data_IF_344622828380
#
_entry.id   IF_344622828380
#
_cell.length_a   1.000
_cell.length_b   1.000
_cell.length_c   1.000
_cell.angle_alpha   90.00
_cell.angle_beta   90.00
_cell.angle_gamma   90.00
#
_symmetry.space_group_name_H-M   'P 1'
#
loop_
_entity.id
_entity.type
_entity.pdbx_description
1 polymer ?
#
# COMPACT_ATOMS: atom_id res chain seq x y z
N UNK A 1 -3.88 -23.30 25.34
CA UNK A 1 -4.87 -22.24 26.43
C UNK A 1 -4.52 -21.45 26.55
N UNK A 2 -5.07 -19.98 26.19
CA UNK A 2 -4.73 -18.64 26.14
C UNK A 2 -5.32 -18.05 27.47
N UNK A 3 -4.12 -17.75 28.13
CA UNK A 3 -4.20 -17.37 29.32
C UNK A 3 -5.03 -15.70 29.46
N UNK A 4 -5.83 -15.76 30.60
CA UNK A 4 -6.69 -14.40 30.84
C UNK A 4 -6.56 -13.31 30.22
N UNK A 5 -5.13 -13.04 30.78
CA UNK A 5 -4.96 -11.84 30.35
C UNK A 5 -4.89 -11.12 28.76
N UNK A 6 -4.48 -12.57 27.89
CA UNK A 6 -4.14 -12.43 26.20
C UNK A 6 -5.63 -12.37 26.19
N UNK A 7 -6.82 -13.48 26.74
CA UNK A 7 -8.54 -13.39 26.27
C UNK A 7 -8.74 -11.46 26.44
N UNK A 8 -8.20 -10.83 27.52
CA UNK A 8 -8.24 -9.40 28.12
C UNK A 8 -7.86 -8.43 27.28
N UNK A 9 -6.30 -8.65 26.71
CA UNK A 9 -5.86 -7.63 25.17
C UNK A 9 -6.50 -7.70 24.23
N UNK A 10 -6.94 -9.28 23.80
CA UNK A 10 -7.61 -9.42 22.61
C UNK A 10 -9.06 -8.63 22.20
N UNK A 11 -9.80 -8.98 23.40
CA UNK A 11 -11.37 -8.20 23.89
C UNK A 11 -11.28 -7.03 23.92
N UNK A 12 -10.13 -6.13 24.42
CA UNK A 12 -9.71 -4.59 24.72
C UNK A 12 -9.41 -4.14 22.82
N UNK A 13 -8.77 -5.17 22.29
CA UNK A 13 -8.12 -4.29 20.88
C UNK A 13 -9.32 -4.69 20.24
N UNK A 14 -9.79 -5.74 19.64
CA UNK A 14 -11.22 -5.62 19.26
C UNK A 14 -12.38 -4.41 19.75
N UNK A 15 -12.46 -4.66 20.86
CA UNK A 15 -13.97 -3.38 21.02
C UNK A 15 -12.89 -1.86 20.45
N UNK A 16 -11.73 -2.16 20.64
CA UNK A 16 -10.73 -0.10 20.04
C UNK A 16 -10.65 -0.52 18.53
N UNK A 17 -10.65 -1.56 17.63
CA UNK A 17 -10.84 -2.03 16.40
C UNK A 17 -12.20 -0.78 15.81
N UNK A 18 -13.45 -1.58 16.15
CA UNK A 18 -14.51 -1.66 15.83
C UNK A 18 -14.40 0.15 16.06
N UNK A 19 -14.07 0.66 17.23
CA UNK A 19 -14.26 1.99 16.97
C UNK A 19 -13.53 2.75 16.07
N UNK A 20 -12.25 2.66 15.92
CA UNK A 20 -11.43 3.13 14.84
C UNK A 20 -11.97 2.96 13.24
N UNK A 21 -12.11 1.97 12.70
CA UNK A 21 -13.00 1.27 11.77
C UNK A 21 -14.42 2.03 11.57
N UNK A 22 -15.34 2.70 12.79
CA UNK A 22 -16.22 3.32 12.51
C UNK A 22 -16.18 5.06 12.10
N UNK A 23 -15.13 5.43 12.31
CA UNK A 23 -14.48 6.47 12.51
C UNK A 23 -14.07 6.84 10.91
N UNK A 24 -13.12 5.74 10.45
CA UNK A 24 -12.62 5.86 8.69
C UNK A 24 -13.84 5.79 8.13
N UNK A 25 -14.80 5.22 8.62
CA UNK A 25 -16.08 4.70 7.77
C UNK A 25 -16.88 5.94 7.47
N UNK A 26 -17.03 6.81 8.50
CA UNK A 26 -18.13 7.70 8.22
C UNK A 26 -18.49 8.28 6.79
N UNK A 27 -19.72 8.17 6.62
CA UNK A 27 -20.63 9.03 5.27
C UNK A 27 -19.96 10.29 5.02
N UNK A 28 -20.43 10.98 6.11
CA UNK A 28 -20.19 12.62 6.09
C UNK A 28 -18.56 12.78 5.85
N UNK A 29 -17.61 13.21 4.80
CA UNK A 29 -16.45 13.30 4.36
C UNK A 29 -15.64 14.14 5.88
N UNK A 30 -16.23 15.33 5.64
CA UNK A 30 -15.98 16.50 6.99
C UNK A 30 -16.02 15.71 7.95
N UNK A 31 -16.53 14.59 8.86
CA UNK A 31 -16.86 14.16 9.73
C UNK A 31 -16.10 12.42 9.95
N UNK A 32 -15.20 12.58 9.02
CA UNK A 32 -14.14 11.42 8.90
C UNK A 32 -12.68 11.72 9.54
N UNK A 33 -12.33 10.48 10.82
CA UNK A 33 -11.00 11.03 11.02
C UNK A 33 -9.89 11.39 10.21
N UNK A 34 -8.93 12.31 10.43
CA UNK A 34 -7.99 13.08 9.53
C UNK A 34 -8.86 13.95 8.31
N UNK A 35 -9.99 14.54 7.93
CA UNK A 35 -11.16 15.24 6.94
C UNK A 35 -11.53 16.66 7.43
N UNK A 36 -11.40 17.33 8.76
CA UNK A 36 -12.17 18.52 9.33
C UNK A 36 -10.83 19.29 9.05
N UNK A 37 -11.43 20.72 8.76
CA UNK A 37 -10.14 21.49 8.06
C UNK A 37 -9.28 22.08 8.46
N UNK A 38 -9.86 21.81 9.75
CA UNK A 38 -8.51 22.22 10.67
C UNK A 38 -7.52 21.01 10.88
N UNK A 39 -7.80 19.90 10.64
CA UNK A 39 -7.09 18.33 10.94
C UNK A 39 -6.68 17.79 9.72
N UNK A 40 -5.76 17.18 10.22
CA UNK A 40 -4.88 16.67 9.16
C UNK A 40 -4.75 15.25 9.44
N UNK A 41 -3.03 14.61 9.37
CA UNK A 41 -2.73 13.37 9.61
C UNK A 41 -2.43 13.40 11.03
N UNK A 42 -2.31 14.72 11.80
CA UNK A 42 -2.20 14.87 13.21
C UNK A 42 -3.22 14.44 14.46
N UNK A 43 -4.54 14.13 13.99
CA UNK A 43 -5.83 13.75 14.27
C UNK A 43 -5.41 11.93 13.75
N UNK A 44 -4.65 11.05 12.71
CA UNK A 44 -5.12 9.55 12.61
C UNK A 44 -3.94 9.53 13.78
N UNK A 45 -2.73 10.41 13.83
CA UNK A 45 -1.63 10.26 14.78
C UNK A 45 -2.04 9.86 15.99
N UNK A 46 -2.77 11.23 16.51
CA UNK A 46 -3.23 11.02 18.02
C UNK A 46 -3.90 10.24 18.84
N UNK A 47 -4.93 8.93 17.66
CA UNK A 47 -6.23 8.56 17.99
C UNK A 47 -5.83 7.04 18.64
N UNK A 48 -6.46 6.72 19.69
CA UNK A 48 -5.65 5.81 20.80
C UNK A 48 -5.76 4.40 20.09
N UNK A 49 -5.92 4.24 18.48
CA UNK A 49 -5.83 3.00 18.15
C UNK A 49 -4.19 2.59 17.37
N UNK A 50 -3.85 3.79 17.32
CA UNK A 50 -2.14 3.77 16.68
C UNK A 50 -1.73 4.56 17.69
N UNK A 51 -1.97 4.90 19.06
CA UNK A 51 -1.24 5.44 19.83
C UNK A 51 -0.01 4.36 20.30
N UNK A 52 0.44 2.82 19.91
CA UNK A 52 1.34 2.18 20.35
C UNK A 52 2.33 2.48 18.65
N UNK A 53 2.33 2.91 17.81
CA UNK A 53 3.07 3.00 16.54
C UNK A 53 3.99 4.09 16.45
N UNK A 54 5.23 4.08 16.75
CA UNK A 54 6.07 4.96 16.50
C UNK A 54 6.64 5.47 14.98
N UNK A 55 5.39 6.84 14.78
CA UNK A 55 5.38 7.01 13.17
C UNK A 55 7.01 7.15 12.29
N UNK A 56 7.71 7.54 13.09
CA UNK A 56 9.17 7.64 12.92
C UNK A 56 10.05 6.59 12.10
N UNK A 57 9.77 5.60 13.31
CA UNK A 57 10.48 4.55 12.93
C UNK A 57 9.57 3.41 11.67
N UNK A 58 8.16 3.70 11.71
CA UNK A 58 7.27 3.40 10.73
C UNK A 58 8.09 3.74 9.45
N UNK A 59 7.97 4.92 9.20
CA UNK A 59 8.70 5.77 8.05
C UNK A 59 9.92 5.12 7.78
N UNK A 60 10.79 4.66 8.42
CA UNK A 60 12.07 4.49 8.51
C UNK A 60 12.19 2.69 8.04
N UNK A 61 10.65 2.28 8.01
CA UNK A 61 10.26 0.76 8.05
C UNK A 61 11.55 0.23 9.06
N UNK A 62 11.07 0.93 10.01
CA UNK A 62 12.61 -0.15 11.55
C UNK A 62 11.32 -0.86 12.13
N UNK A 63 10.16 -0.52 12.19
CA UNK A 63 8.98 -1.89 12.63
C UNK A 63 8.90 -3.09 11.72
N UNK A 64 9.59 -3.79 12.38
CA UNK A 64 8.72 -5.37 12.04
C UNK A 64 7.46 -5.91 11.62
N UNK A 65 6.84 -5.87 10.08
CA UNK A 65 5.70 -6.47 10.03
C UNK A 65 5.41 -7.57 10.64
N UNK A 66 3.81 -7.44 11.29
CA UNK A 66 3.55 -8.64 12.03
C UNK A 66 3.64 -9.70 10.63
N UNK A 67 3.46 -9.71 9.71
CA UNK A 67 3.16 -11.09 8.75
C UNK A 67 4.91 -10.93 7.44
N UNK A 68 5.25 -11.79 7.24
CA UNK A 68 6.46 -11.96 6.58
C UNK A 68 6.16 -13.20 5.61
N UNK A 69 5.63 -12.49 4.31
CA UNK A 69 5.46 -13.32 3.05
C UNK A 69 6.50 -14.47 2.98
N UNK A 70 6.21 -15.56 2.58
CA UNK A 70 7.67 -16.84 2.12
C UNK A 70 7.47 -16.39 0.71
N UNK A 71 9.04 -16.19 0.77
CA UNK A 71 9.40 -16.30 -0.84
C UNK A 71 10.68 -17.24 -1.29
N UNK A 72 10.27 -17.94 -2.14
CA UNK A 72 11.16 -18.92 -2.36
C UNK A 72 12.41 -18.86 -3.36
N UNK A 73 12.65 -17.73 -3.80
CA UNK A 73 13.69 -17.17 -4.89
C UNK A 73 13.10 -15.87 -5.52
N UNK A 74 14.27 -14.96 -6.03
CA UNK A 74 13.91 -13.95 -6.99
C UNK A 74 12.87 -14.09 -8.39
N UNK A 75 12.18 -15.07 -8.62
CA UNK A 75 11.29 -15.06 -9.64
C UNK A 75 10.13 -16.16 -9.00
N UNK A 76 9.96 -15.82 -7.89
CA UNK A 76 8.84 -16.77 -7.29
C UNK A 76 7.38 -15.73 -7.37
N UNK A 77 6.52 -16.59 -7.76
CA UNK A 77 5.08 -15.88 -8.16
C UNK A 77 4.05 -16.47 -7.33
N UNK A 78 4.43 -16.99 -5.99
CA UNK A 78 3.13 -17.98 -5.32
C UNK A 78 2.26 -17.04 -4.67
N UNK A 79 2.61 -15.44 -4.79
CA UNK A 79 1.66 -14.52 -4.29
C UNK A 79 1.09 -13.91 -5.24
N UNK A 80 0.91 -14.19 -6.84
CA UNK A 80 0.38 -13.90 -7.59
C UNK A 80 -0.69 -14.93 -8.12
N UNK A 81 -1.95 -14.01 -8.54
CA UNK A 81 -3.37 -15.32 -9.11
C UNK A 81 -2.48 -15.81 -10.27
N UNK A 82 -2.05 -17.29 -10.32
CA UNK A 82 -2.10 -18.39 -10.79
C UNK A 82 -2.88 -17.87 -12.25
N UNK A 83 -4.25 -17.18 -12.39
CA UNK A 83 -4.95 -17.11 -13.52
C UNK A 83 -4.10 -15.58 -14.23
N UNK A 84 -2.99 -15.17 -14.02
CA UNK A 84 -2.41 -14.49 -14.97
C UNK A 84 -0.72 -14.73 -15.17
N UNK A 85 -0.07 -15.59 -13.93
CA UNK A 85 0.91 -16.42 -13.88
C UNK A 85 1.19 -17.37 -15.08
N UNK A 86 -0.37 -18.25 -15.34
CA UNK A 86 -0.14 -19.26 -16.32
C UNK A 86 -0.82 -18.78 -17.87
N UNK A 87 -1.03 -17.49 -17.93
CA UNK A 87 -0.69 -16.91 -19.15
C UNK A 87 0.78 -16.75 -19.97
N UNK A 88 0.62 -17.02 -21.02
CA UNK A 88 1.79 -16.83 -22.27
C UNK A 88 2.20 -15.36 -22.04
N UNK A 89 3.64 -15.37 -21.89
CA UNK A 89 4.44 -14.21 -21.65
C UNK A 89 4.63 -13.34 -22.94
N UNK A 90 3.71 -13.33 -23.54
CA UNK A 90 3.80 -12.37 -25.02
C UNK A 90 2.69 -11.17 -24.74
N UNK A 91 3.28 -10.35 -26.09
CA UNK A 91 2.35 -8.96 -25.79
C UNK A 91 1.20 -9.54 -26.97
N UNK A 92 -0.15 -9.37 -26.47
CA UNK A 92 -1.67 -9.62 -27.68
C UNK A 92 -0.86 -8.62 -28.84
N UNK A 93 -0.68 -9.21 -30.31
CA UNK A 93 -0.42 -8.27 -31.17
C UNK A 93 -1.43 -7.26 -31.82
N UNK A 94 -0.76 -6.50 -32.49
CA UNK A 94 -1.76 -4.84 -32.51
C UNK A 94 -2.74 -4.99 -33.40
N UNK A 95 -3.58 -3.95 -33.90
CA UNK A 95 -4.49 -3.67 -34.82
C UNK A 95 -4.08 -2.28 -35.57
N UNK A 96 -3.51 -2.39 -36.93
CA UNK A 96 -3.39 -1.65 -37.17
C UNK A 96 -4.11 -0.48 -37.66
N UNK A 97 -5.55 -0.95 -37.69
CA UNK A 97 -6.77 -0.01 -38.13
C UNK A 97 -6.74 0.82 -37.04
N UNK A 98 -6.20 0.63 -35.76
CA UNK A 98 -7.02 0.77 -34.21
C UNK A 98 -5.99 2.05 -34.24
N UNK A 99 -4.25 1.40 -34.51
CA UNK A 99 -3.09 2.13 -33.88
C UNK A 99 -3.00 3.53 -35.02
N UNK A 100 -3.33 3.58 -36.27
CA UNK A 100 -3.16 4.30 -37.26
C UNK A 100 -4.30 5.47 -36.89
N UNK A 101 -5.19 5.28 -35.86
CA UNK A 101 -5.95 6.52 -35.44
C UNK A 101 -6.02 7.40 -34.03
N UNK A 102 -4.81 6.54 -33.87
CA UNK A 102 -4.53 7.31 -32.43
C UNK A 102 -3.04 8.58 -32.92
N UNK A 103 -3.53 9.84 -32.46
CA UNK A 103 -2.93 11.19 -32.42
C UNK A 103 -1.74 10.83 -31.43
N UNK A 104 -0.71 10.15 -32.02
CA UNK A 104 0.82 9.91 -31.46
C UNK A 104 1.68 11.26 -30.54
N UNK A 105 1.05 12.52 -30.67
CA UNK A 105 1.54 13.80 -30.09
C UNK A 105 0.92 13.97 -28.83
N UNK A 106 -0.50 13.37 -28.42
CA UNK A 106 -0.78 12.90 -26.87
C UNK A 106 0.21 12.28 -26.13
N UNK A 107 1.04 11.81 -26.84
CA UNK A 107 2.19 11.24 -26.09
C UNK A 107 4.14 11.53 -26.05
N UNK A 108 3.86 12.98 -26.56
CA UNK A 108 5.16 13.74 -26.19
C UNK A 108 5.69 14.06 -24.85
N UNK A 109 6.56 13.21 -24.28
CA UNK A 109 7.41 13.55 -23.32
C UNK A 109 6.52 12.17 -21.95
N UNK A 110 6.38 11.36 -22.62
CA UNK A 110 6.11 10.11 -21.99
C UNK A 110 6.90 9.53 -21.35
N UNK A 111 8.13 9.61 -21.99
CA UNK A 111 9.22 9.22 -21.45
C UNK A 111 9.87 9.61 -20.14
N UNK A 112 10.13 8.77 -19.08
CA UNK A 112 10.85 8.49 -18.10
C UNK A 112 12.32 7.64 -17.71
N UNK A 113 13.39 8.14 -17.17
CA UNK A 113 14.42 7.70 -16.76
C UNK A 113 14.29 8.41 -14.76
N UNK A 114 14.20 7.19 -14.12
CA UNK A 114 14.51 7.68 -12.78
C UNK A 114 16.14 8.41 -12.72
N UNK A 115 16.62 9.30 -12.62
CA UNK A 115 17.28 10.01 -12.67
C UNK A 115 18.31 9.47 -11.07
N UNK A 116 17.88 9.27 -10.19
CA UNK A 116 18.37 8.30 -9.19
C UNK A 116 19.50 6.84 -9.56
N UNK A 117 18.56 6.19 -10.69
CA UNK A 117 19.25 5.15 -11.10
C UNK A 117 20.84 5.27 -12.06
N UNK A 118 20.44 6.40 -12.69
CA UNK A 118 21.84 6.81 -13.48
C UNK A 118 23.06 6.95 -12.86
N UNK A 119 22.55 7.78 -11.65
CA UNK A 119 23.85 8.30 -10.46
C UNK A 119 24.23 6.79 -10.16
N UNK A 120 24.24 5.67 -10.13
CA UNK A 120 24.36 4.57 -9.62
C UNK A 120 25.55 4.06 -10.51
N UNK A 121 25.35 3.76 -11.64
CA UNK A 121 25.96 3.15 -12.98
C UNK A 121 27.41 3.70 -12.97
N UNK A 122 27.66 5.12 -12.62
CA UNK A 122 28.63 6.30 -12.90
C UNK A 122 29.45 5.82 -11.52
N UNK A 123 29.78 5.21 -10.65
CA UNK A 123 30.22 4.52 -9.29
C UNK A 123 30.70 3.22 -9.49
N UNK A 124 30.99 2.61 -10.27
CA UNK A 124 31.73 1.35 -10.99
C UNK A 124 32.66 1.38 -11.94
#
# INVERSE_FOLDING_TARGET
MISSQQTFNILRRQLFINTCTLLMIVVVPTERLGCAPNSSFGDIMEHGFFKPIDWVALERKEVHPPYRPTCGGDRDLIHFDPAFTDEPVVLTPDNEAVMSRMDQTEFDGFEYVNPLLMSLDEQV
#
